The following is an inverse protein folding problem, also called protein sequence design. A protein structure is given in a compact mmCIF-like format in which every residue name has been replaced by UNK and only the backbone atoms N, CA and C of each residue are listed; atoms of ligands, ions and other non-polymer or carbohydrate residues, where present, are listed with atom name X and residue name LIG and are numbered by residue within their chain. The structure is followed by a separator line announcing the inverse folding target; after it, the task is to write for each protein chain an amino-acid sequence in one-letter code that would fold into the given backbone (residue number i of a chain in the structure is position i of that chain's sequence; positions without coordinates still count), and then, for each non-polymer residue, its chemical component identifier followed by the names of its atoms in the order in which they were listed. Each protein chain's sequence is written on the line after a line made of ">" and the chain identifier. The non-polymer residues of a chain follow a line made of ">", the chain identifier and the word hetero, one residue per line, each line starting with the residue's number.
data_IF_598866694560
#
_entry.id   IF_598866694560
#
_cell.length_a   1.000
_cell.length_b   1.000
_cell.length_c   1.000
_cell.angle_alpha   90.00
_cell.angle_beta   90.00
_cell.angle_gamma   90.00
#
_symmetry.space_group_name_H-M   'P 1'
#
loop_
_entity.id
_entity.type
_entity.pdbx_description
1 polymer ?
#
# COMPACT_ATOMS: atom_id res chain seq x y z
N UNK A 1 23.65 29.06 34.76
CA UNK A 1 22.46 29.66 34.67
C UNK A 1 22.14 28.30 33.67
N UNK A 2 21.23 27.60 33.78
CA UNK A 2 20.55 26.44 32.90
C UNK A 2 19.55 27.16 31.94
N UNK A 3 19.81 27.15 30.58
CA UNK A 3 18.91 27.49 29.73
C UNK A 3 17.93 26.60 29.83
N UNK A 4 16.56 26.97 30.06
CA UNK A 4 15.25 26.66 29.91
C UNK A 4 15.14 26.03 28.33
N UNK A 5 15.23 24.76 27.84
CA UNK A 5 15.31 24.05 26.54
C UNK A 5 13.66 24.31 26.73
N UNK A 6 12.93 24.93 26.03
CA UNK A 6 11.27 24.85 25.50
C UNK A 6 11.31 23.33 24.51
N UNK A 7 10.71 22.47 25.49
CA UNK A 7 10.46 21.28 24.23
C UNK A 7 8.82 21.79 24.08
N UNK A 8 8.78 21.46 22.37
CA UNK A 8 7.39 21.81 22.41
C UNK A 8 6.95 20.21 21.99
N UNK A 9 6.05 19.32 22.54
CA UNK A 9 5.39 18.32 22.20
C UNK A 9 3.93 18.00 21.34
N UNK A 10 3.92 17.75 20.19
CA UNK A 10 2.69 18.15 19.65
C UNK A 10 2.29 16.45 19.94
N UNK A 11 1.17 16.36 19.90
CA UNK A 11 -0.01 14.85 19.56
C UNK A 11 -0.82 14.41 18.86
N UNK A 12 -0.06 13.95 17.57
CA UNK A 12 -1.37 14.16 16.02
C UNK A 12 -1.98 12.71 16.28
N UNK A 13 -2.80 12.80 15.26
CA UNK A 13 -3.51 11.25 14.94
C UNK A 13 -2.40 10.56 13.84
N UNK A 14 -2.15 9.34 14.07
CA UNK A 14 -1.19 8.90 13.36
C UNK A 14 -1.08 9.00 11.88
N UNK A 15 -0.06 8.94 11.16
CA UNK A 15 0.08 9.90 9.61
C UNK A 15 -1.18 9.04 8.83
N UNK A 16 -1.85 9.18 8.14
CA UNK A 16 -2.48 8.56 7.78
C UNK A 16 -2.48 9.25 6.06
N UNK A 17 -1.67 8.27 4.63
CA UNK A 17 -1.54 9.08 3.72
C UNK A 17 0.01 9.99 3.88
N UNK A 18 -0.68 11.47 2.95
CA UNK A 18 0.22 12.71 3.13
C UNK A 18 0.25 13.38 4.19
N UNK A 19 0.81 14.04 4.49
CA UNK A 19 1.26 14.83 5.92
C UNK A 19 1.88 15.61 5.84
N UNK A 20 2.35 16.93 6.47
CA UNK A 20 3.06 17.91 6.70
C UNK A 20 3.31 18.10 8.04
N UNK A 21 4.53 18.31 8.48
CA UNK A 21 5.08 18.76 9.70
C UNK A 21 5.60 20.17 9.92
N UNK A 22 5.10 20.77 10.34
CA UNK A 22 6.19 22.50 10.13
C UNK A 22 6.58 23.08 11.18
N UNK A 23 7.61 22.87 11.31
CA UNK A 23 8.50 23.45 12.54
C UNK A 23 8.64 24.94 12.62
N UNK A 24 8.56 25.49 13.82
CA UNK A 24 8.70 27.05 13.83
C UNK A 24 9.87 27.14 15.27
N UNK A 25 10.96 27.63 14.34
CA UNK A 25 12.22 27.56 15.09
C UNK A 25 12.06 29.32 15.58
N UNK A 26 12.59 29.71 17.08
CA UNK A 26 12.70 30.92 17.52
C UNK A 26 14.18 31.31 18.28
N UNK A 27 14.36 32.56 18.35
CA UNK A 27 15.70 33.33 18.82
C UNK A 27 16.78 32.66 18.62
N UNK A 28 16.94 32.58 17.02
CA UNK A 28 18.49 31.34 16.79
C UNK A 28 19.44 32.88 16.08
N UNK A 29 20.19 32.47 16.87
CA UNK A 29 21.02 33.25 16.91
C UNK A 29 22.23 33.00 15.60
N UNK A 30 23.12 33.84 15.05
CA UNK A 30 23.95 33.65 14.05
C UNK A 30 25.41 33.08 13.77
N UNK A 31 25.31 31.02 13.84
CA UNK A 31 26.03 30.39 14.36
C UNK A 31 25.62 29.23 13.22
N UNK A 32 26.11 27.83 13.63
CA UNK A 32 26.09 26.34 13.01
C UNK A 32 25.36 26.25 14.50
N UNK A 33 23.83 25.68 13.80
CA UNK A 33 23.13 24.42 14.43
C UNK A 33 22.54 23.10 13.50
N UNK A 34 22.48 21.84 15.01
CA UNK A 34 21.71 20.86 14.32
C UNK A 34 20.84 20.36 14.47
N UNK A 35 20.44 19.57 13.26
CA UNK A 35 19.18 18.81 13.89
C UNK A 35 18.81 18.06 13.96
N UNK A 36 18.62 16.90 15.10
CA UNK A 36 18.39 15.93 15.21
C UNK A 36 17.06 15.03 14.77
N UNK A 37 17.48 13.70 14.01
CA UNK A 37 15.92 13.14 14.00
C UNK A 37 15.85 11.98 14.64
N UNK A 38 15.03 11.08 15.03
CA UNK A 38 15.35 10.17 16.13
C UNK A 38 13.86 9.37 15.73
N UNK A 39 13.65 8.34 14.80
CA UNK A 39 11.94 7.86 14.31
C UNK A 39 12.11 6.74 15.52
N UNK A 40 10.82 7.01 16.45
CA UNK A 40 10.02 5.73 16.71
C UNK A 40 8.50 5.35 16.39
N UNK A 41 8.60 3.76 16.57
CA UNK A 41 7.62 3.34 16.35
C UNK A 41 6.96 3.68 15.18
N UNK A 42 7.50 4.43 14.08
CA UNK A 42 7.25 4.20 12.31
C UNK A 42 7.97 3.15 11.60
N UNK A 43 6.93 2.62 10.94
CA UNK A 43 7.39 1.33 9.84
C UNK A 43 8.13 2.23 8.51
N UNK A 44 8.94 2.14 8.64
CA UNK A 44 10.09 2.81 7.14
C UNK A 44 9.60 2.02 5.80
N UNK A 45 8.98 0.70 6.07
CA UNK A 45 8.56 0.22 4.67
C UNK A 45 6.93 0.77 3.89
N UNK A 46 6.38 1.65 4.78
CA UNK A 46 4.91 2.43 4.67
C UNK A 46 5.34 3.95 4.52
N UNK A 47 6.40 4.07 4.68
CA UNK A 47 6.33 5.99 5.59
C UNK A 47 7.87 6.31 4.74
N UNK A 48 8.11 7.32 3.53
CA UNK A 48 9.32 8.32 3.41
C UNK A 48 9.18 9.32 4.34
N UNK A 49 10.08 10.49 4.48
CA UNK A 49 10.08 11.39 5.15
C UNK A 49 10.91 12.01 4.64
N UNK A 50 10.56 13.31 4.62
CA UNK A 50 11.51 14.36 3.77
C UNK A 50 11.62 15.65 4.52
N UNK A 51 13.27 15.68 5.06
CA UNK A 51 12.88 17.53 5.59
C UNK A 51 13.31 18.65 4.19
N UNK A 52 12.43 19.46 4.24
CA UNK A 52 12.28 20.61 2.94
C UNK A 52 13.13 21.91 4.05
N UNK A 53 14.14 22.31 3.24
CA UNK A 53 15.00 23.02 3.33
C UNK A 53 14.38 24.49 2.40
N UNK A 54 13.54 25.71 3.05
CA UNK A 54 12.92 26.26 2.36
C UNK A 54 14.08 27.55 1.58
N UNK A 55 14.86 27.82 2.90
CA UNK A 55 16.10 28.97 2.00
C UNK A 55 17.07 28.27 1.51
N UNK A 56 17.33 26.85 1.11
CA UNK A 56 18.30 26.22 0.46
C UNK A 56 17.40 25.80 -0.84
N UNK A 57 16.07 25.61 -0.87
CA UNK A 57 15.25 25.13 -1.55
C UNK A 57 15.86 23.42 -1.98
N UNK A 58 16.22 22.96 -1.03
CA UNK A 58 16.67 21.69 -0.50
C UNK A 58 15.60 20.71 -0.06
N UNK A 59 15.68 19.46 -0.36
CA UNK A 59 14.89 18.13 -0.16
C UNK A 59 15.41 16.97 0.24
N UNK A 60 15.53 16.90 1.85
CA UNK A 60 16.78 15.23 2.10
C UNK A 60 16.05 14.54 2.85
N UNK A 61 15.84 13.36 2.19
CA UNK A 61 15.38 11.93 2.95
C UNK A 61 15.95 12.03 4.43
N UNK A 62 15.26 11.63 5.08
CA UNK A 62 15.04 11.44 6.61
C UNK A 62 15.07 9.67 6.75
N UNK A 63 16.73 9.56 7.29
CA UNK A 63 16.16 7.92 7.72
C UNK A 63 15.46 7.72 8.94
N UNK A 64 14.70 6.84 8.87
CA UNK A 64 13.45 6.09 9.76
C UNK A 64 14.24 4.85 10.72
N UNK A 65 14.93 4.28 10.66
CA UNK A 65 15.63 3.48 10.85
C UNK A 65 16.52 3.72 12.25
N UNK A 66 17.35 4.81 11.45
CA UNK A 66 18.64 5.31 12.71
C UNK A 66 18.31 6.94 12.99
N UNK A 67 19.09 7.39 14.28
CA UNK A 67 19.14 8.78 14.51
C UNK A 67 20.05 9.57 13.03
N UNK A 68 19.63 10.16 12.41
CA UNK A 68 20.04 10.98 11.65
C UNK A 68 20.25 12.44 11.94
N UNK A 69 21.15 13.24 11.86
CA UNK A 69 21.67 14.47 11.94
C UNK A 69 21.74 15.64 10.65
N UNK A 70 21.57 16.40 10.64
CA UNK A 70 21.16 18.02 9.58
C UNK A 70 21.99 18.73 10.09
N UNK A 71 23.01 19.34 9.66
CA UNK A 71 23.69 20.46 10.00
C UNK A 71 23.45 21.81 8.97
N UNK A 72 22.87 23.04 9.69
CA UNK A 72 22.26 23.90 9.45
C UNK A 72 23.27 25.09 9.71
N UNK A 73 23.00 26.19 8.98
CA UNK A 73 23.56 27.78 9.82
C UNK A 73 22.91 29.08 9.33
N UNK A 74 22.56 29.34 10.37
CA UNK A 74 22.14 31.19 10.56
C UNK A 74 22.95 31.96 10.01
N UNK A 75 23.08 32.74 9.06
CA UNK A 75 23.96 33.50 8.56
C UNK A 75 23.15 35.27 8.78
N UNK A 76 24.06 36.10 8.17
CA UNK A 76 23.32 37.08 7.84
C UNK A 76 21.93 37.74 7.20
N UNK A 77 21.77 36.72 5.94
CA UNK A 77 20.62 36.71 5.75
C UNK A 77 19.71 36.26 6.55
N UNK A 78 18.57 37.20 6.69
CA UNK A 78 17.28 37.15 7.91
C UNK A 78 16.74 35.91 7.36
N UNK A 79 16.79 35.11 5.96
CA UNK A 79 15.85 33.82 5.70
C UNK A 79 16.46 32.46 5.96
N UNK A 80 17.98 32.25 6.33
CA UNK A 80 18.83 31.72 7.08
C UNK A 80 18.12 31.26 8.41
N UNK A 81 17.40 32.13 8.94
CA UNK A 81 16.56 32.22 10.20
C UNK A 81 15.40 32.27 10.24
N UNK A 82 14.65 31.94 9.07
CA UNK A 82 13.07 32.19 9.55
C UNK A 82 12.48 31.22 9.94
N UNK A 83 11.80 31.80 10.79
CA UNK A 83 10.65 30.28 11.58
C UNK A 83 10.02 29.54 11.47
N UNK A 84 9.91 29.72 9.93
CA UNK A 84 9.24 28.84 8.69
C UNK A 84 9.93 27.81 7.90
N UNK A 85 11.15 27.87 8.14
CA UNK A 85 12.93 27.54 7.13
C UNK A 85 12.34 26.04 7.09
N UNK A 86 11.89 25.35 8.38
CA UNK A 86 12.16 24.00 8.00
C UNK A 86 10.28 23.24 8.26
N UNK A 87 10.45 22.27 7.00
CA UNK A 87 9.02 21.30 7.32
C UNK A 87 9.15 19.89 6.72
N UNK A 88 8.70 18.96 7.83
CA UNK A 88 8.42 17.29 7.56
C UNK A 88 7.39 17.36 6.64
N UNK A 89 7.62 16.70 5.61
CA UNK A 89 6.81 15.81 4.54
C UNK A 89 6.94 14.89 4.46
N UNK A 90 5.66 13.97 4.90
CA UNK A 90 5.42 12.34 6.01
C UNK A 90 4.75 11.72 4.17
N UNK A 91 5.58 10.71 3.69
CA UNK A 91 4.33 10.20 2.28
C UNK A 91 4.32 9.13 3.20
N UNK A 92 3.08 8.33 3.05
CA UNK A 92 3.03 7.11 3.56
C UNK A 92 1.91 6.09 2.30
N UNK A 93 2.74 5.32 2.10
CA UNK A 93 1.98 4.60 1.22
C UNK A 93 1.70 3.18 2.32
N UNK A 94 0.21 2.93 1.74
CA UNK A 94 -0.49 1.80 1.85
C UNK A 94 0.06 0.63 1.89
N UNK A 95 0.24 -0.45 2.03
CA UNK A 95 0.47 -1.87 1.97
C UNK A 95 -0.86 -2.10 0.82
N UNK A 96 -0.68 -2.43 -0.78
CA UNK A 96 -1.07 -3.27 -1.62
C UNK A 96 -2.15 -4.52 -0.43
N UNK A 97 -3.62 -4.44 -0.93
CA UNK A 97 -4.68 -5.40 -0.17
C UNK A 97 -5.56 -5.76 -1.44
N UNK A 98 -6.01 -7.15 -1.17
CA UNK A 98 -6.72 -8.02 -1.69
C UNK A 98 -8.30 -7.58 -1.02
N UNK A 99 -9.23 -6.94 -1.12
CA UNK A 99 -10.41 -6.45 -0.01
C UNK A 99 -11.10 -8.25 -0.72
N UNK A 100 -11.56 -8.33 -1.79
CA UNK A 100 -12.31 -9.64 -2.19
C UNK A 100 -11.22 -10.65 -3.39
N UNK A 101 -11.77 -11.62 -3.38
CA UNK A 101 -12.01 -12.79 -4.44
C UNK A 101 -12.78 -13.47 -4.67
N UNK A 102 -13.30 -13.19 -5.68
CA UNK A 102 -14.43 -14.42 -6.30
C UNK A 102 -14.38 -14.95 -7.28
N UNK A 103 -15.20 -15.90 -7.37
CA UNK A 103 -15.86 -16.40 -8.60
C UNK A 103 -16.62 -17.53 -9.35
N UNK A 104 -17.17 -17.13 -10.63
CA UNK A 104 -18.28 -18.26 -10.87
C UNK A 104 -18.51 -18.57 -11.99
N UNK A 105 -18.64 -20.01 -12.30
CA UNK A 105 -19.16 -19.93 -13.63
C UNK A 105 -20.05 -19.29 -14.80
N UNK A 106 -19.64 -18.93 -15.44
CA UNK A 106 -20.73 -18.60 -16.72
C UNK A 106 -21.00 -19.37 -17.39
N UNK A 107 -20.53 -20.23 -17.79
CA UNK A 107 -21.01 -21.55 -18.38
C UNK A 107 -20.39 -22.74 -17.89
N UNK A 108 -20.44 -23.80 -18.56
CA UNK A 108 -19.50 -25.57 -18.29
C UNK A 108 -18.51 -25.20 -18.81
N UNK A 109 -17.86 -24.35 -19.52
CA UNK A 109 -16.71 -24.48 -19.82
C UNK A 109 -15.55 -22.90 -19.02
N UNK A 110 -16.35 -22.11 -18.73
CA UNK A 110 -15.90 -20.71 -18.43
C UNK A 110 -15.95 -20.50 -17.43
N UNK A 111 -15.59 -19.64 -16.48
CA UNK A 111 -15.50 -19.19 -15.05
C UNK A 111 -15.19 -18.17 -15.18
N UNK A 112 -15.86 -16.88 -14.71
CA UNK A 112 -15.38 -15.59 -14.23
C UNK A 112 -15.09 -15.22 -13.24
N UNK A 113 -13.92 -14.99 -12.43
CA UNK A 113 -12.91 -14.55 -11.45
C UNK A 113 -12.91 -12.89 -11.29
N UNK A 114 -13.11 -12.85 -10.32
CA UNK A 114 -13.22 -10.68 -9.88
C UNK A 114 -12.76 -11.07 -8.74
N UNK A 115 -11.69 -9.94 -8.45
CA UNK A 115 -11.28 -9.11 -7.18
C UNK A 115 -11.32 -7.93 -7.48
N UNK A 116 -10.37 -7.46 -6.32
CA UNK A 116 -10.96 -5.79 -5.38
C UNK A 116 -9.59 -5.56 -4.79
N UNK A 117 -9.17 -4.61 -5.20
CA UNK A 117 -7.80 -4.15 -4.63
C UNK A 117 -7.40 -2.37 -3.83
N UNK A 118 -7.65 -2.44 -2.93
CA UNK A 118 -7.07 -0.96 -2.39
C UNK A 118 -5.74 -0.90 -2.35
N UNK A 119 -5.19 0.62 -2.45
CA UNK A 119 -4.06 0.46 -2.21
C UNK A 119 -3.58 0.19 -3.63
N UNK A 120 -3.35 0.22 -4.59
CA UNK A 120 -2.86 -0.23 -6.01
C UNK A 120 -1.32 0.52 -6.40
N UNK A 121 -0.86 1.57 -5.34
CA UNK A 121 0.02 1.95 -6.27
C UNK A 121 1.43 1.50 -6.07
N UNK A 122 2.05 1.47 -7.18
CA UNK A 122 3.43 0.35 -7.09
C UNK A 122 3.18 -0.52 -7.20
N UNK A 123 1.93 -1.33 -8.10
CA UNK A 123 1.71 -2.35 -8.74
C UNK A 123 2.33 -2.57 -10.14
N UNK A 124 2.71 -3.68 -10.72
CA UNK A 124 2.67 -3.98 -12.00
C UNK A 124 2.58 -4.66 -12.66
N UNK A 125 1.42 -5.36 -12.31
CA UNK A 125 0.25 -5.89 -12.72
C UNK A 125 0.00 -7.34 -11.66
N UNK A 126 -1.05 -8.06 -12.11
CA UNK A 126 -1.38 -9.05 -11.92
C UNK A 126 -1.23 -10.67 -12.45
N UNK A 127 -1.17 -11.08 -11.52
CA UNK A 127 -1.17 -13.02 -12.14
C UNK A 127 -2.41 -13.79 -12.00
N UNK A 128 -3.24 -14.13 -12.70
CA UNK A 128 -4.31 -15.21 -12.47
C UNK A 128 -4.00 -16.98 -12.76
N UNK A 129 -4.03 -17.42 -11.38
CA UNK A 129 -3.58 -18.72 -11.25
C UNK A 129 -4.73 -19.50 -11.04
N UNK A 130 -4.61 -20.60 -11.96
CA UNK A 130 -6.17 -21.56 -11.74
C UNK A 130 -5.18 -23.15 -11.53
N UNK A 131 -6.27 -23.73 -10.59
CA UNK A 131 -5.63 -25.13 -9.58
C UNK A 131 -6.70 -25.84 -9.95
N UNK A 132 -6.78 -27.34 -10.25
CA UNK A 132 -7.99 -28.34 -10.08
C UNK A 132 -7.66 -29.08 -8.61
N UNK A 133 -6.47 -29.07 -8.24
CA UNK A 133 -6.85 -29.82 -7.01
C UNK A 133 -5.89 -29.45 -5.66
N UNK A 134 -6.36 -27.45 -6.34
CA UNK A 134 -6.05 -26.94 -4.76
C UNK A 134 -4.67 -26.13 -4.43
N UNK A 135 -3.55 -27.37 -4.37
CA UNK A 135 -2.40 -27.13 -4.37
C UNK A 135 -1.20 -26.48 -5.37
N UNK A 136 -1.54 -27.02 -6.88
CA UNK A 136 -0.57 -26.87 -7.93
C UNK A 136 -1.56 -25.82 -8.55
N UNK A 137 -1.09 -24.63 -8.93
CA UNK A 137 -1.48 -23.34 -9.90
C UNK A 137 -0.36 -22.76 -10.84
N UNK A 138 -1.29 -22.89 -11.84
CA UNK A 138 -0.47 -22.42 -13.05
C UNK A 138 -1.04 -21.06 -13.69
N UNK A 139 -0.33 -20.10 -14.03
CA UNK A 139 -0.74 -19.13 -14.04
C UNK A 139 -1.41 -19.46 -15.96
N UNK A 140 -2.48 -18.35 -15.88
CA UNK A 140 -3.45 -18.37 -17.38
C UNK A 140 -3.56 -17.08 -17.87
N UNK A 141 -3.29 -16.27 -17.33
CA UNK A 141 -3.64 -14.61 -17.13
C UNK A 141 -2.92 -13.70 -16.26
N UNK A 142 -2.09 -12.72 -17.53
CA UNK A 142 -1.92 -11.42 -16.95
C UNK A 142 -3.00 -10.67 -17.23
N UNK A 143 -2.74 -9.76 -16.36
CA UNK A 143 -3.91 -8.11 -16.44
C UNK A 143 -3.03 -7.35 -15.52
N UNK A 144 -3.12 -6.11 -16.44
CA UNK A 144 -2.45 -4.62 -15.86
C UNK A 144 -2.75 -4.09 -14.95
N UNK A 145 -2.36 -3.32 -14.66
CA UNK A 145 -2.58 -2.38 -13.53
C UNK A 145 -3.31 -0.80 -14.18
N UNK A 146 -4.35 -0.68 -13.34
CA UNK A 146 -5.42 0.56 -13.56
C UNK A 146 -5.39 1.63 -13.19
N UNK A 147 -4.07 2.13 -13.04
CA UNK A 147 -3.10 3.27 -12.40
C UNK A 147 -4.13 4.28 -11.26
N UNK A 148 -5.09 3.82 -10.96
CA UNK A 148 -5.88 4.44 -9.61
C UNK A 148 -4.91 4.47 -8.31
N UNK A 149 -4.19 4.71 -8.30
CA UNK A 149 -3.67 4.92 -6.71
C UNK A 149 -4.21 4.53 -5.21
N UNK A 150 -5.46 5.74 -5.38
CA UNK A 150 -5.76 6.58 -4.03
C UNK A 150 -6.98 5.59 -3.59
N UNK A 151 -7.66 4.62 -4.86
CA UNK A 151 -8.86 4.24 -4.83
C UNK A 151 -9.11 2.51 -4.99
N UNK A 152 -10.11 2.30 -4.13
CA UNK A 152 -9.85 0.68 -4.60
C UNK A 152 -10.44 0.09 -6.35
N UNK A 153 -10.30 -0.65 -6.30
CA UNK A 153 -9.82 -1.06 -7.93
C UNK A 153 -10.82 -2.49 -8.00
N UNK A 154 -12.11 -2.55 -8.99
CA UNK A 154 -11.94 -3.90 -9.30
C UNK A 154 -11.60 -4.44 -10.80
N UNK A 155 -11.24 -5.57 -10.34
CA UNK A 155 -10.76 -6.62 -11.73
C UNK A 155 -11.45 -7.64 -12.24
N UNK A 156 -11.51 -7.86 -13.30
CA UNK A 156 -12.21 -9.07 -14.08
C UNK A 156 -11.53 -9.93 -14.96
N UNK A 157 -11.23 -11.20 -14.70
CA UNK A 157 -11.31 -12.34 -15.83
C UNK A 157 -11.87 -13.37 -16.17
N UNK A 158 -11.89 -13.69 -17.54
CA UNK A 158 -12.93 -14.94 -17.88
C UNK A 158 -11.73 -15.48 -18.21
N UNK A 159 -11.46 -17.15 -17.35
CA UNK A 159 -11.53 -18.21 -18.00
C UNK A 159 -12.18 -18.67 -18.90
N UNK A 160 -11.57 -18.99 -20.34
CA UNK A 160 -12.79 -19.30 -21.31
C UNK A 160 -12.52 -21.01 -20.94
N UNK A 161 -11.69 -21.38 -21.03
CA UNK A 161 -11.50 -22.97 -21.23
C UNK A 161 -11.28 -23.42 -19.72
N UNK A 162 -11.92 -23.06 -18.69
CA UNK A 162 -12.46 -24.10 -17.52
C UNK A 162 -12.35 -25.23 -17.33
N UNK A 163 -11.40 -26.53 -17.07
CA UNK A 163 -11.86 -27.78 -17.13
C UNK A 163 -12.45 -28.32 -15.92
N UNK A 164 -13.14 -29.32 -16.07
CA UNK A 164 -14.89 -29.72 -15.50
C UNK A 164 -14.21 -30.10 -14.38
N UNK A 165 -14.65 -30.10 -12.89
CA UNK A 165 -14.95 -30.07 -11.88
C UNK A 165 -14.61 -29.43 -10.78
N UNK A 166 -14.25 -29.42 -9.51
CA UNK A 166 -14.11 -27.90 -8.91
C UNK A 166 -12.42 -27.44 -9.18
N UNK A 167 -12.24 -26.10 -9.16
CA UNK A 167 -11.68 -25.30 -9.85
C UNK A 167 -10.80 -24.24 -8.39
N UNK A 168 -10.01 -23.92 -8.50
CA UNK A 168 -9.41 -23.04 -7.43
C UNK A 168 -8.73 -22.03 -8.23
N UNK A 169 -8.76 -20.78 -7.54
CA UNK A 169 -8.26 -19.54 -8.22
C UNK A 169 -7.42 -18.59 -7.48
N UNK A 170 -6.07 -17.98 -7.74
CA UNK A 170 -5.73 -17.48 -6.88
C UNK A 170 -5.06 -16.36 -7.54
N UNK A 171 -5.10 -14.98 -6.89
CA UNK A 171 -4.50 -13.67 -7.62
C UNK A 171 -2.90 -13.88 -6.95
N UNK A 172 -1.95 -13.43 -7.94
CA UNK A 172 -0.78 -12.66 -7.41
C UNK A 172 -0.84 -11.42 -7.55
N UNK A 173 -0.20 -10.40 -6.93
CA UNK A 173 0.10 -8.94 -7.47
C UNK A 173 1.70 -8.48 -7.38
N UNK A 174 2.47 -8.51 -8.72
CA UNK A 174 3.16 -7.97 -8.69
C UNK A 174 3.85 -6.59 -8.42
N UNK A 175 4.53 -6.15 -7.68
CA UNK A 175 5.13 -4.62 -7.23
C UNK A 175 6.04 -4.63 -8.46
N UNK A 176 6.60 -3.28 -8.90
CA UNK A 176 7.21 -2.68 -9.28
C UNK A 176 8.82 -3.28 -9.06
N UNK A 177 9.01 -3.13 -7.46
CA UNK A 177 10.42 -3.40 -7.09
C UNK A 177 10.52 -5.05 -7.16
N UNK A 178 9.52 -6.05 -8.03
CA UNK A 178 9.34 -7.37 -7.71
C UNK A 178 9.18 -8.40 -7.05
N UNK A 179 8.57 -7.86 -5.51
CA UNK A 179 8.38 -8.28 -4.51
C UNK A 179 6.78 -8.34 -4.73
N UNK A 180 6.23 -9.68 -4.27
CA UNK A 180 4.28 -10.38 -4.68
C UNK A 180 3.98 -10.23 -3.47
N UNK A 181 2.29 -10.11 -3.27
CA UNK A 181 1.27 -10.35 -2.77
C UNK A 181 0.30 -10.91 -3.41
N UNK A 182 -0.50 -12.29 -2.64
CA UNK A 182 -0.94 -12.97 -2.67
C UNK A 182 -2.93 -12.84 -2.15
N UNK A 183 -3.44 -12.88 -3.17
CA UNK A 183 -4.42 -13.03 -2.69
C UNK A 183 -5.42 -14.57 -1.55
N UNK A 184 -6.33 -14.53 -1.02
CA UNK A 184 -6.86 -15.56 -0.93
C UNK A 184 -7.24 -16.37 -1.82
N UNK A 185 -6.74 -18.40 -1.78
CA UNK A 185 -7.78 -18.46 -2.78
C UNK A 185 -9.26 -18.73 -2.88
N UNK A 186 -9.83 -18.53 -4.01
CA UNK A 186 -11.57 -18.92 -3.96
C UNK A 186 -11.33 -19.83 -4.47
N UNK A 187 -12.42 -21.31 -4.15
CA UNK A 187 -12.83 -22.50 -4.56
C UNK A 187 -13.85 -22.25 -5.28
N UNK A 188 -14.27 -22.52 -6.70
CA UNK A 188 -15.47 -23.06 -7.37
C UNK A 188 -15.62 -24.58 -7.60
N UNK A 189 -17.26 -24.72 -7.23
CA UNK A 189 -17.70 -26.05 -7.18
C UNK A 189 -18.04 -26.55 -8.87
N UNK A 190 -17.89 -27.96 -8.96
CA UNK A 190 -18.51 -28.24 -10.65
C UNK A 190 -19.83 -28.10 -10.30
N UNK A 191 -20.31 -28.11 -11.47
CA UNK A 191 -21.98 -27.72 -11.97
C UNK A 191 -22.54 -29.10 -11.37
N UNK A 192 -22.07 -29.49 -11.73
CA UNK A 192 -22.96 -31.34 -11.66
C UNK A 192 -22.71 -31.41 -9.73
N UNK A 193 -22.46 -30.77 -8.87
CA UNK A 193 -22.72 -30.79 -7.48
C UNK A 193 -24.40 -29.94 -7.40
N UNK A 194 -24.33 -28.80 -7.96
CA UNK A 194 -25.31 -28.00 -8.29
C UNK A 194 -26.30 -28.73 -8.61
N UNK A 195 -26.26 -28.89 -9.47
CA UNK A 195 -27.62 -29.95 -10.72
C UNK A 195 -28.15 -31.21 -9.64
N UNK A 196 -27.67 -31.68 -9.00
CA UNK A 196 -27.59 -32.49 -7.72
C UNK A 196 -28.42 -32.37 -6.90
N UNK A 197 -28.35 -30.90 -6.35
CA UNK A 197 -28.72 -30.81 -5.34
C UNK A 197 -30.36 -29.72 -5.61
N UNK A 198 -30.35 -29.50 -6.63
CA UNK A 198 -31.82 -29.32 -7.35
C UNK A 198 -32.93 -30.37 -7.43
N UNK A 199 -32.15 -31.29 -7.94
CA UNK A 199 -32.69 -32.82 -8.33
C UNK A 199 -33.28 -33.24 -7.16
N UNK A 200 -32.88 -33.11 -5.92
CA UNK A 200 -32.54 -33.42 -4.39
C UNK A 200 -34.33 -32.75 -3.74
N UNK A 201 -33.77 -31.43 -3.99
CA UNK A 201 -35.20 -30.82 -3.39
C UNK A 201 -36.16 -30.62 -4.28
N UNK A 202 -36.52 -31.25 -6.07
CA UNK A 202 -37.48 -31.41 -6.93
C UNK A 202 -38.28 -32.79 -6.65
N UNK A 203 -37.67 -33.97 -5.84
CA UNK A 203 -37.86 -35.09 -5.71
C UNK A 203 -38.58 -35.23 -4.33
N UNK A 204 -38.67 -34.31 -3.17
CA UNK A 204 -39.23 -34.70 -2.12
C UNK A 204 -40.57 -34.72 -1.92
N UNK A 205 -41.29 -35.66 -1.50
CA UNK A 205 -42.47 -36.53 -1.65
C UNK A 205 -43.57 -35.48 -0.95
N UNK A 206 -44.77 -34.92 -1.20
CA UNK A 206 -45.54 -33.44 -0.48
C UNK A 206 -46.19 -34.45 0.91
#
# INVERSE_FOLDING_TARGET
>A
QSGSSLLSIEARSPVEGNDTVYYRMANLRKQPYQLKFAAENIDSSLCSVYLIDKFLNNTTPIQLVDTMFINFTVTTDPASGAADRFYLVFNRTHPVRFESVSGAHINRSSVKVNWVISHEAGMNGYEVSRSTDGNRFSVIALTDVNDNANNTVSYTHVDPVAPAGNLFYKIRGIKSNGESRYSKGVKILSEKVLSMQDDLIANQPV
#
